data_IF_480756299898
#
_entry.id   IF_480756299898
#
_cell.length_a   1.000
_cell.length_b   1.000
_cell.length_c   1.000
_cell.angle_alpha   90.00
_cell.angle_beta   90.00
_cell.angle_gamma   90.00
#
_symmetry.space_group_name_H-M   'P 1'
#
loop_
_entity.id
_entity.type
_entity.pdbx_description
1 polymer ?
#
# COMPACT_ATOMS: atom_id res chain seq x y z
N UNK A 1 2.45 -4.65 -18.22
CA UNK A 1 1.59 -5.77 -18.40
C UNK A 1 1.95 -6.07 -20.01
N UNK A 2 2.05 -7.38 -20.51
CA UNK A 2 1.88 -7.40 -22.25
C UNK A 2 0.96 -7.09 -23.14
N UNK A 3 -0.15 -7.56 -22.04
CA UNK A 3 -1.57 -7.22 -22.31
C UNK A 3 -2.07 -5.36 -22.92
N UNK A 4 -1.66 -5.02 -21.90
CA UNK A 4 -1.48 -3.43 -22.27
C UNK A 4 -1.30 -2.61 -23.34
N UNK A 5 0.12 -3.54 -24.03
CA UNK A 5 1.11 -2.95 -24.86
C UNK A 5 0.35 -3.74 -25.90
N UNK A 6 -0.08 -4.51 -25.85
CA UNK A 6 -0.60 -5.50 -27.01
C UNK A 6 -1.83 -4.57 -27.27
N UNK A 7 -2.38 -4.20 -26.72
CA UNK A 7 -3.86 -3.30 -26.87
C UNK A 7 -3.50 -1.91 -27.65
N UNK A 8 -2.86 -1.37 -26.65
CA UNK A 8 -2.36 0.03 -27.67
C UNK A 8 -1.47 -0.55 -29.09
N UNK A 9 -0.93 -1.25 -29.20
CA UNK A 9 -0.67 -1.67 -30.85
C UNK A 9 -1.63 -2.15 -31.41
N UNK A 10 -2.94 -2.83 -30.90
CA UNK A 10 -3.81 -2.80 -31.98
C UNK A 10 -4.85 -1.83 -32.40
N UNK A 11 -5.17 -0.97 -31.69
CA UNK A 11 -6.18 0.10 -31.89
C UNK A 11 -4.53 1.33 -32.63
N UNK A 12 -3.34 1.12 -32.67
CA UNK A 12 -2.90 2.02 -33.57
C UNK A 12 -2.80 1.53 -35.34
N UNK A 13 -3.27 -0.13 -35.43
CA UNK A 13 -3.15 -0.93 -36.11
C UNK A 13 -4.69 -0.51 -37.12
N UNK A 14 -5.49 -0.63 -36.01
CA UNK A 14 -7.35 0.22 -36.30
C UNK A 14 -6.87 1.77 -37.04
N UNK A 15 -6.02 2.29 -36.14
CA UNK A 15 -6.01 3.61 -36.98
C UNK A 15 -5.35 3.90 -38.00
N UNK A 16 -4.42 2.74 -38.52
CA UNK A 16 -3.77 2.84 -39.43
C UNK A 16 -5.18 2.76 -40.74
N UNK A 17 -5.58 1.17 -40.37
CA UNK A 17 -6.78 0.86 -41.39
C UNK A 17 -7.89 1.92 -41.84
N UNK A 18 -8.33 2.58 -40.73
CA UNK A 18 -9.39 3.85 -40.19
C UNK A 18 -8.80 4.66 -41.35
N UNK A 19 -7.49 4.75 -41.40
CA UNK A 19 -7.49 6.01 -42.17
C UNK A 19 -7.26 5.22 -44.07
N UNK A 20 -6.88 4.41 -44.20
CA UNK A 20 -6.83 3.71 -45.74
C UNK A 20 -7.90 3.61 -46.14
N UNK A 21 -9.07 3.10 -45.06
CA UNK A 21 -10.56 3.19 -45.88
C UNK A 21 -11.07 4.58 -45.87
N UNK A 22 -10.58 5.37 -45.32
CA UNK A 22 -11.01 6.89 -45.38
C UNK A 22 -12.44 7.21 -45.13
N UNK A 23 -13.11 6.06 -44.08
CA UNK A 23 -14.50 6.09 -43.54
C UNK A 23 -14.02 7.32 -41.90
N UNK A 24 -14.59 8.14 -41.90
CA UNK A 24 -14.55 9.24 -41.25
C UNK A 24 -15.62 8.80 -39.67
N UNK A 25 -16.54 8.06 -40.01
CA UNK A 25 -17.24 7.47 -38.32
C UNK A 25 -15.95 6.28 -37.79
N UNK A 26 -15.80 5.14 -38.08
CA UNK A 26 -14.45 4.58 -38.19
C UNK A 26 -13.31 5.08 -37.39
N UNK A 27 -12.63 6.40 -38.33
CA UNK A 27 -11.72 6.90 -37.69
C UNK A 27 -12.12 7.70 -36.22
N UNK A 28 -13.34 8.35 -36.08
CA UNK A 28 -13.58 9.13 -34.95
C UNK A 28 -14.04 7.61 -33.20
N UNK A 29 -14.23 6.53 -33.65
CA UNK A 29 -14.47 5.58 -32.87
C UNK A 29 -13.49 4.89 -32.67
N UNK A 30 -12.35 4.94 -33.52
CA UNK A 30 -10.83 4.09 -32.80
C UNK A 30 -10.06 5.27 -32.10
N UNK A 31 -10.53 7.01 -32.67
CA UNK A 31 -9.80 8.24 -31.27
C UNK A 31 -10.74 7.77 -30.27
N UNK A 32 -11.98 7.41 -30.17
CA UNK A 32 -12.80 7.39 -28.69
C UNK A 32 -12.33 6.37 -27.83
N UNK A 33 -11.85 5.17 -28.54
CA UNK A 33 -10.93 3.64 -28.46
C UNK A 33 -9.69 4.13 -27.30
N UNK A 34 -8.99 4.91 -28.26
CA UNK A 34 -7.61 5.56 -27.87
C UNK A 34 -8.08 5.94 -26.95
N UNK A 35 -8.69 7.01 -26.51
CA UNK A 35 -8.70 7.91 -25.37
C UNK A 35 -9.12 7.30 -24.27
N UNK A 36 -10.66 5.98 -24.56
CA UNK A 36 -10.84 5.33 -23.49
C UNK A 36 -10.01 4.34 -23.24
N UNK A 37 -8.36 4.06 -23.71
CA UNK A 37 -7.73 3.32 -23.14
C UNK A 37 -6.73 3.78 -22.23
N UNK A 38 -6.32 5.23 -23.02
CA UNK A 38 -5.34 5.72 -22.13
C UNK A 38 -6.49 6.51 -20.76
N UNK A 39 -7.61 6.09 -20.14
CA UNK A 39 -7.93 6.72 -19.13
C UNK A 39 -8.38 5.39 -18.15
N UNK A 40 -8.26 4.32 -18.93
CA UNK A 40 -8.16 3.00 -18.46
C UNK A 40 -6.83 3.00 -17.83
N UNK A 41 -6.07 3.35 -18.80
CA UNK A 41 -4.47 3.06 -17.86
C UNK A 41 -3.98 3.58 -16.58
N UNK A 42 -4.23 4.63 -17.00
CA UNK A 42 -4.30 5.89 -15.98
C UNK A 42 -5.30 5.37 -14.63
N UNK A 43 -6.26 5.28 -14.44
CA UNK A 43 -6.88 3.95 -13.71
C UNK A 43 -5.84 2.97 -12.85
N UNK A 44 -5.50 2.21 -13.72
CA UNK A 44 -4.83 0.92 -13.64
C UNK A 44 -3.68 1.36 -13.00
N UNK A 45 -3.04 2.41 -13.36
CA UNK A 45 -1.23 2.69 -12.45
C UNK A 45 -1.94 3.54 -11.30
N UNK A 46 -2.96 4.44 -11.29
CA UNK A 46 -3.42 4.31 -9.54
C UNK A 46 -3.84 3.60 -8.99
N UNK A 47 -4.52 2.39 -8.99
CA UNK A 47 -4.94 1.68 -8.57
C UNK A 47 -3.71 0.12 -8.05
N UNK A 48 -2.65 0.85 -8.93
CA UNK A 48 -1.29 -0.30 -8.80
C UNK A 48 -0.69 0.54 -7.68
N UNK A 49 -0.82 1.72 -7.34
CA UNK A 49 -0.01 2.86 -6.37
C UNK A 49 -0.64 2.61 -5.44
N UNK A 50 -2.11 2.50 -4.88
CA UNK A 50 -2.97 2.51 -3.73
C UNK A 50 -2.92 0.84 -3.21
N UNK A 51 -2.77 -0.08 -4.56
CA UNK A 51 -2.23 -1.28 -3.94
C UNK A 51 -1.10 -1.84 -3.14
N UNK A 52 0.15 -1.20 -3.93
CA UNK A 52 1.41 -1.35 -3.24
C UNK A 52 1.52 -0.64 -1.75
N UNK A 53 0.86 0.54 -1.62
CA UNK A 53 0.92 1.66 -0.14
C UNK A 53 0.05 0.25 0.54
N UNK A 54 -0.89 -0.02 -0.15
CA UNK A 54 -2.03 -0.69 1.14
C UNK A 54 -1.30 -2.00 1.39
N UNK A 55 -0.19 -2.62 0.46
CA UNK A 55 0.52 -3.73 1.22
C UNK A 55 1.56 -3.85 1.53
N UNK A 56 1.87 -2.05 1.84
CA UNK A 56 3.23 -1.78 2.66
C UNK A 56 2.56 -1.79 3.76
N UNK A 57 1.66 -1.18 4.17
CA UNK A 57 0.95 -0.86 5.25
C UNK A 57 0.89 -1.74 6.21
N UNK A 58 0.08 -3.15 5.51
CA UNK A 58 -0.30 -4.13 6.18
C UNK A 58 1.19 -5.15 6.28
N UNK A 59 2.32 -5.47 5.75
CA UNK A 59 3.56 -5.43 5.84
C UNK A 59 3.74 -4.93 7.07
N UNK A 60 4.08 -3.97 7.21
CA UNK A 60 4.43 -3.11 8.72
C UNK A 60 3.46 -3.41 10.06
N UNK A 61 2.22 -3.88 9.79
CA UNK A 61 1.45 -4.51 10.98
C UNK A 61 1.58 -5.88 10.84
N UNK A 62 1.69 -6.83 9.84
CA UNK A 62 1.76 -8.19 10.41
C UNK A 62 3.53 -7.90 11.12
N UNK A 63 4.35 -7.29 11.14
CA UNK A 63 5.61 -7.76 11.34
C UNK A 63 5.66 -7.09 12.72
N UNK A 64 4.44 -6.26 13.41
CA UNK A 64 4.32 -5.57 15.02
C UNK A 64 3.43 -7.25 15.06
N UNK A 65 3.72 -7.85 16.29
CA UNK A 65 3.39 -8.89 16.79
C UNK A 65 3.89 -9.05 18.46
N UNK A 66 2.51 -9.17 19.18
CA UNK A 66 2.66 -9.51 20.88
C UNK A 66 3.62 -10.56 21.34
N UNK A 67 4.46 -10.37 22.16
CA UNK A 67 5.42 -10.94 23.04
C UNK A 67 4.53 -11.60 24.03
N UNK A 68 5.82 -12.38 24.64
CA UNK A 68 4.88 -13.54 25.54
C UNK A 68 4.58 -12.15 27.30
N UNK A 69 5.48 -11.14 26.83
CA UNK A 69 4.69 -10.47 28.34
C UNK A 69 3.86 -9.43 28.36
N UNK A 70 3.22 -9.61 27.09
CA UNK A 70 2.26 -8.56 26.49
C UNK A 70 2.30 -7.56 26.02
N UNK A 71 4.07 -7.15 25.45
CA UNK A 71 4.12 -6.12 24.97
C UNK A 71 4.29 -6.20 22.98
N UNK A 72 3.89 -5.05 22.73
CA UNK A 72 4.18 -5.26 21.14
C UNK A 72 5.82 -5.15 20.58
N UNK A 73 5.81 -5.93 19.70
CA UNK A 73 7.82 -5.44 19.07
C UNK A 73 7.01 -5.70 17.92
N UNK A 74 8.65 -5.35 17.35
CA UNK A 74 8.68 -5.44 15.93
C UNK A 74 9.57 -7.12 15.60
N UNK A 75 8.99 -8.26 14.65
CA UNK A 75 9.92 -9.27 14.37
C UNK A 75 11.10 -9.07 13.36
N UNK A 76 10.80 -8.14 12.93
CA UNK A 76 11.98 -7.72 11.82
C UNK A 76 13.54 -7.00 12.64
N UNK A 77 13.11 -6.70 13.63
CA UNK A 77 14.13 -6.04 14.69
C UNK A 77 14.25 -7.09 16.13
N UNK A 78 14.43 -8.56 15.93
CA UNK A 78 14.35 -9.01 16.80
C UNK A 78 13.87 -8.97 18.23
N UNK A 79 12.26 -8.14 18.28
CA UNK A 79 11.89 -7.88 19.30
C UNK A 79 12.93 -6.93 20.57
N UNK A 80 14.03 -6.37 19.55
CA UNK A 80 14.93 -5.42 20.67
C UNK A 80 14.10 -4.34 21.31
N UNK A 81 13.31 -4.01 20.57
CA UNK A 81 12.04 -3.01 21.07
C UNK A 81 10.75 -3.34 21.71
N UNK A 82 10.80 -2.60 22.65
CA UNK A 82 9.02 -2.83 23.05
C UNK A 82 8.24 -1.84 23.45
N UNK A 83 7.04 -1.72 22.34
CA UNK A 83 6.03 -0.49 22.27
C UNK A 83 5.06 -0.91 23.31
N UNK A 84 4.42 0.62 23.40
CA UNK A 84 3.51 1.05 24.07
C UNK A 84 1.77 -0.10 24.17
N UNK A 85 1.34 -0.97 24.57
CA UNK A 85 0.09 -1.77 24.25
C UNK A 85 -1.09 -0.89 24.24
N UNK A 86 -1.14 -0.37 25.09
CA UNK A 86 -2.23 1.02 25.24
C UNK A 86 -1.95 2.06 24.01
N UNK A 87 -1.13 2.75 23.92
CA UNK A 87 -1.23 3.41 22.62
C UNK A 87 -1.40 2.77 21.24
N UNK A 88 -0.86 1.70 20.94
CA UNK A 88 -0.74 0.58 19.75
C UNK A 88 -2.28 -0.07 19.52
N UNK A 89 -2.88 -0.10 20.63
CA UNK A 89 -4.71 -0.99 20.68
C UNK A 89 -5.39 0.61 20.49
N UNK A 90 -4.90 1.99 20.93
CA UNK A 90 -6.10 3.16 20.43
C UNK A 90 -6.07 3.51 19.75
N UNK A 91 -4.65 4.31 19.06
CA UNK A 91 -4.63 5.17 18.12
C UNK A 91 -3.80 4.21 16.90
N UNK A 92 -2.88 2.93 16.83
CA UNK A 92 -2.42 2.05 16.15
C UNK A 92 -0.98 3.16 15.89
N UNK A 93 -0.59 3.68 17.49
CA UNK A 93 1.03 4.63 17.20
C UNK A 93 1.87 3.43 17.99
N UNK A 94 2.97 2.92 17.59
CA UNK A 94 4.13 2.72 18.18
C UNK A 94 5.01 3.67 18.49
N UNK A 95 4.25 3.71 20.14
CA UNK A 95 5.13 4.32 21.33
C UNK A 95 6.15 3.63 21.91
N UNK A 96 7.19 3.80 21.62
CA UNK A 96 8.80 3.25 22.70
C UNK A 96 8.74 3.83 24.03
N UNK A 97 8.80 2.10 24.58
CA UNK A 97 8.70 2.26 25.92
C UNK A 97 10.18 2.79 26.41
N UNK A 98 10.39 3.43 27.18
CA UNK A 98 11.60 3.55 28.08
C UNK A 98 11.55 2.80 29.53
N UNK A 99 12.92 2.34 29.85
CA UNK A 99 13.25 1.63 31.06
C UNK A 99 13.54 2.46 31.88
N UNK A 100 12.32 2.40 33.11
CA UNK A 100 12.77 3.09 34.44
C UNK A 100 12.82 1.84 35.00
N UNK A 101 14.31 1.92 35.73
CA UNK A 101 14.41 0.71 36.91
C UNK A 101 14.10 -0.81 36.08
N UNK A 102 12.32 -1.77 36.65
CA UNK A 102 11.81 -3.18 36.58
C UNK A 102 10.81 -2.34 36.01
N UNK A 103 10.70 -1.11 35.62
CA UNK A 103 9.11 -0.63 34.80
C UNK A 103 9.17 -0.17 33.51
N UNK A 104 8.06 -0.05 32.77
CA UNK A 104 8.42 0.37 31.37
C UNK A 104 7.20 1.60 31.40
N UNK A 105 7.96 2.83 31.25
CA UNK A 105 7.41 4.08 30.77
C UNK A 105 6.83 4.36 29.15
N UNK A 106 5.52 4.89 28.94
CA UNK A 106 5.69 5.51 27.69
C UNK A 106 5.08 6.97 27.88
N UNK A 107 5.88 7.77 27.31
CA UNK A 107 5.99 9.60 27.21
C UNK A 107 4.88 10.23 26.27
N UNK A 108 3.99 8.78 25.41
CA UNK A 108 3.10 9.38 25.39
C UNK A 108 1.66 9.63 25.68
N UNK A 109 1.53 8.42 26.35
CA UNK A 109 0.02 7.85 27.61
C UNK A 109 0.27 8.06 28.77
N UNK A 110 1.74 8.49 29.29
CA UNK A 110 1.89 8.92 31.05
C UNK A 110 1.71 7.31 32.16
N UNK A 111 1.92 6.30 31.23
CA UNK A 111 1.30 4.68 31.70
C UNK A 111 2.70 4.05 32.17
N UNK A 112 2.87 3.47 33.58
CA UNK A 112 3.54 2.85 33.35
C UNK A 112 3.37 1.25 33.42
N UNK A 113 4.06 0.56 32.85
CA UNK A 113 3.56 -1.39 32.57
C UNK A 113 4.96 -1.97 32.95
N UNK A 114 4.43 -3.05 33.71
CA UNK A 114 5.83 -3.99 34.74
C UNK A 114 5.51 -5.60 33.54
N UNK A 115 6.95 -5.69 33.54
CA UNK A 115 7.35 -6.42 33.04
C UNK A 115 7.29 -7.92 34.08
N UNK A 116 5.73 -8.72 33.64
CA UNK A 116 5.97 -9.62 34.14
C UNK A 116 6.51 -11.04 33.68
N UNK A 117 7.90 -10.91 34.06
CA UNK A 117 9.15 -12.08 33.51
C UNK A 117 9.41 -12.70 35.13
#
# INVERSE_FOLDING_TARGET
>A
MATLKDIYDIIKELRSLAKEIQNQEVSALVADIQDKYFDLKEELESIKDENKELKEKLSQKEDIVLNEFGFYVKKSENSKHVFCPYCYNKDDQLCLLERDNNEFYCKNCNQYFINRG
#
